data_IF_279870946247
#
_entry.id   IF_279870946247
#
_cell.length_a   1.000
_cell.length_b   1.000
_cell.length_c   1.000
_cell.angle_alpha   90.00
_cell.angle_beta   90.00
_cell.angle_gamma   90.00
#
_symmetry.space_group_name_H-M   'P 1'
#
loop_
_entity.id
_entity.type
_entity.pdbx_description
1 polymer ?
#
# COMPACT_ATOMS: atom_id res chain seq x y z
N UNK A 1 -16.18 22.84 -15.17
CA UNK A 1 -15.03 21.84 -14.08
C UNK A 1 -15.30 21.15 -14.08
N UNK A 2 -14.70 20.18 -14.60
CA UNK A 2 -13.90 18.57 -14.43
C UNK A 2 -12.59 18.59 -14.94
N UNK A 3 -12.22 18.43 -14.00
CA UNK A 3 -10.29 18.45 -13.64
C UNK A 3 -9.81 17.27 -12.81
N UNK A 4 -10.12 17.09 -11.92
CA UNK A 4 -9.70 16.58 -10.43
C UNK A 4 -9.88 14.58 -10.62
N UNK A 5 -10.76 14.15 -11.58
CA UNK A 5 -10.78 12.52 -11.58
C UNK A 5 -9.57 11.96 -12.19
N UNK A 6 -8.68 12.39 -12.75
CA UNK A 6 -7.49 12.00 -13.35
C UNK A 6 -6.00 11.66 -13.18
N UNK A 7 -6.18 12.75 -11.74
CA UNK A 7 -4.52 12.28 -11.23
C UNK A 7 -4.94 11.22 -9.92
N UNK A 8 -5.86 10.68 -9.62
CA UNK A 8 -6.20 9.66 -8.26
C UNK A 8 -5.49 8.29 -8.78
N UNK A 9 -5.82 8.31 -10.60
CA UNK A 9 -5.13 7.08 -10.56
C UNK A 9 -4.00 6.40 -10.27
N UNK A 10 -3.07 7.52 -11.21
CA UNK A 10 -1.58 6.89 -11.27
C UNK A 10 -0.91 7.02 -10.02
N UNK A 11 -1.33 8.00 -9.07
CA UNK A 11 -0.24 7.64 -8.07
C UNK A 11 -0.56 6.48 -7.43
N UNK A 12 -2.02 5.33 -7.34
CA UNK A 12 -1.74 4.06 -6.37
C UNK A 12 -1.38 3.17 -7.07
N UNK A 13 -1.06 3.21 -8.38
CA UNK A 13 -0.74 2.33 -9.34
C UNK A 13 0.88 2.32 -9.21
N UNK A 14 1.31 3.99 -8.95
CA UNK A 14 2.68 4.06 -8.77
C UNK A 14 2.90 2.84 -7.48
N UNK A 15 2.52 3.51 -6.48
CA UNK A 15 2.77 3.08 -4.81
C UNK A 15 2.90 1.59 -5.23
N UNK A 16 1.86 0.74 -5.70
CA UNK A 16 2.03 -0.57 -5.60
C UNK A 16 2.82 -0.79 -6.37
N UNK A 17 3.30 -0.67 -7.36
CA UNK A 17 4.64 -0.77 -8.36
C UNK A 17 5.89 -0.85 -7.19
N UNK A 18 6.10 0.34 -7.03
CA UNK A 18 7.10 0.41 -5.95
C UNK A 18 7.26 -0.68 -4.66
N UNK A 19 6.41 -0.82 -4.30
CA UNK A 19 6.20 -1.72 -2.85
C UNK A 19 6.13 -3.68 -3.53
N UNK A 20 6.34 -3.94 -5.29
CA UNK A 20 6.16 -4.80 -6.13
C UNK A 20 8.47 -4.85 -6.05
N UNK A 21 8.81 -4.15 -6.18
CA UNK A 21 9.75 -3.93 -6.14
C UNK A 21 10.70 -3.79 -4.95
N UNK A 22 9.87 -3.15 -4.20
CA UNK A 22 10.42 -3.12 -2.37
C UNK A 22 10.32 -4.77 -2.13
N UNK A 23 9.08 -6.03 -2.78
CA UNK A 23 8.91 -7.17 -2.49
C UNK A 23 10.47 -7.75 -2.71
N UNK A 24 10.35 -8.11 -3.66
CA UNK A 24 11.75 -8.54 -5.13
C UNK A 24 12.87 -8.05 -4.47
N UNK A 25 13.05 -6.73 -3.91
CA UNK A 25 14.42 -6.55 -3.03
C UNK A 25 15.03 -7.61 -2.09
N UNK A 26 13.25 -7.63 -0.94
CA UNK A 26 13.64 -8.33 0.16
C UNK A 26 13.04 -9.88 0.35
N UNK A 27 13.29 -10.60 -1.50
CA UNK A 27 13.04 -11.72 -1.61
C UNK A 27 13.35 -12.60 -0.60
N UNK A 28 14.69 -12.55 -0.44
CA UNK A 28 15.62 -13.55 1.11
C UNK A 28 15.35 -13.26 2.64
N UNK A 29 14.31 -11.93 2.30
CA UNK A 29 14.04 -11.52 3.63
C UNK A 29 12.30 -12.13 4.49
N UNK A 30 12.19 -13.22 4.59
CA UNK A 30 10.85 -13.74 4.58
C UNK A 30 10.13 -12.69 5.44
N UNK A 31 10.44 -11.92 6.67
CA UNK A 31 9.92 -11.31 7.38
C UNK A 31 9.30 -9.85 6.92
N UNK A 32 11.16 -9.23 6.15
CA UNK A 32 10.69 -8.04 5.35
C UNK A 32 10.02 -8.45 4.18
N UNK A 33 9.82 -9.22 3.12
CA UNK A 33 8.70 -9.29 2.59
C UNK A 33 7.16 -9.38 2.83
N UNK A 34 7.05 -10.23 4.02
CA UNK A 34 5.55 -10.59 4.45
C UNK A 34 4.96 -9.36 5.05
N UNK A 35 5.68 -8.17 5.24
CA UNK A 35 5.20 -6.60 6.03
C UNK A 35 5.07 -5.98 4.17
N UNK A 36 5.65 -6.46 3.16
CA UNK A 36 5.58 -5.18 2.25
C UNK A 36 4.35 -6.10 1.89
N UNK A 37 4.37 -7.65 1.63
CA UNK A 37 2.75 -8.40 0.79
C UNK A 37 2.13 -7.95 1.80
N UNK A 38 1.57 -7.56 2.83
CA UNK A 38 0.70 -7.48 3.43
C UNK A 38 0.21 -5.38 3.16
N UNK A 39 1.38 -4.85 3.49
CA UNK A 39 1.16 -3.83 2.46
C UNK A 39 0.21 -3.77 1.22
N UNK A 40 0.41 -4.36 0.19
CA UNK A 40 0.71 -4.69 -1.44
C UNK A 40 -1.28 -5.33 -0.80
N UNK A 41 -1.45 -5.79 -0.39
CA UNK A 41 -2.39 -6.57 -0.20
C UNK A 41 -3.68 -5.79 0.31
N UNK A 42 -3.24 -4.95 1.43
CA UNK A 42 -4.48 -3.68 2.06
C UNK A 42 -4.45 -2.66 1.15
N UNK A 43 -3.32 -2.05 0.56
CA UNK A 43 -4.08 -1.31 -0.97
C UNK A 43 -4.58 -1.52 -1.92
N UNK A 44 -4.68 -3.18 -2.34
CA UNK A 44 -5.43 -3.59 -3.41
C UNK A 44 -7.17 -3.75 -2.70
N UNK A 45 -7.04 -3.87 -1.40
CA UNK A 45 -8.52 -3.72 -0.72
C UNK A 45 -9.00 -2.52 -0.73
N UNK A 46 -8.41 -1.64 -0.85
CA UNK A 46 -8.89 -0.09 -0.68
C UNK A 46 -9.07 -0.03 -2.23
N UNK A 47 -8.50 -0.05 -3.36
CA UNK A 47 -9.42 0.28 -4.60
C UNK A 47 -10.21 -0.80 -4.96
N UNK A 48 -10.85 -1.73 -4.53
CA UNK A 48 -11.81 -2.91 -4.41
C UNK A 48 -12.90 -2.28 -3.62
N UNK A 49 -12.48 -1.63 -1.94
CA UNK A 49 -13.97 -1.40 -1.42
C UNK A 49 -14.45 0.16 -1.78
N UNK A 50 -15.61 -0.23 -1.86
CA UNK A 50 -16.50 0.84 -2.03
C UNK A 50 -16.92 1.87 -0.90
N UNK A 51 -17.53 3.03 -0.76
CA UNK A 51 -17.43 4.12 0.34
C UNK A 51 -17.97 3.37 1.54
N UNK A 52 -18.32 2.38 1.59
CA UNK A 52 -18.45 1.85 3.29
C UNK A 52 -17.40 0.98 3.79
N UNK A 53 -16.65 1.09 2.95
CA UNK A 53 -15.26 0.49 4.08
C UNK A 53 -15.01 1.28 4.84
N UNK A 54 -14.32 0.99 6.20
CA UNK A 54 -14.08 1.79 6.90
C UNK A 54 -12.20 2.17 6.93
N UNK A 55 -12.65 3.51 6.03
CA UNK A 55 -11.04 3.70 5.78
C UNK A 55 -10.74 3.82 6.95
N UNK A 56 -10.94 4.18 8.20
CA UNK A 56 -9.98 4.57 9.49
C UNK A 56 -9.50 3.43 10.03
N UNK A 57 -9.87 2.11 9.94
CA UNK A 57 -9.57 1.00 10.08
C UNK A 57 -8.61 0.29 9.33
N UNK A 58 -8.45 0.45 8.44
CA UNK A 58 -7.53 0.48 6.96
C UNK A 58 -6.75 1.26 7.06
N UNK A 59 -6.77 2.76 7.18
CA UNK A 59 -5.47 3.80 8.07
C UNK A 59 -4.43 3.25 8.95
N UNK A 60 -5.69 2.76 10.21
CA UNK A 60 -4.57 2.16 11.21
C UNK A 60 -3.96 1.10 11.05
N UNK A 61 -4.73 0.28 10.13
CA UNK A 61 -3.51 -1.24 9.80
C UNK A 61 -2.55 -0.71 8.95
N UNK A 62 -2.55 0.14 7.72
CA UNK A 62 -1.04 0.98 7.37
C UNK A 62 -0.10 1.18 8.31
N UNK A 63 -0.38 2.23 9.32
CA UNK A 63 0.61 2.59 9.72
C UNK A 63 1.99 2.15 10.60
N UNK A 64 1.04 1.13 11.24
CA UNK A 64 2.42 0.23 11.85
C UNK A 64 3.27 -0.28 10.50
N UNK A 65 2.89 -0.94 9.46
CA UNK A 65 3.81 -1.25 8.40
C UNK A 65 4.29 -0.05 7.69
N UNK A 66 3.64 0.64 7.77
CA UNK A 66 5.00 1.86 6.73
C UNK A 66 6.00 2.74 7.98
N UNK A 67 5.43 2.64 9.59
CA UNK A 67 6.25 2.92 10.58
C UNK A 67 7.51 1.64 10.20
N UNK A 68 7.26 0.38 10.58
CA UNK A 68 8.32 -0.72 10.51
C UNK A 68 8.96 -0.40 8.97
N UNK A 69 8.49 -0.44 7.81
CA UNK A 69 9.24 -0.11 6.31
C UNK A 69 10.02 0.98 6.81
N UNK A 70 10.29 1.99 7.35
CA UNK A 70 10.77 3.17 7.97
C UNK A 70 12.03 2.60 8.90
N UNK A 71 11.82 2.15 9.60
CA UNK A 71 12.70 1.48 10.36
C UNK A 71 13.96 0.51 9.88
N UNK A 72 13.72 0.00 8.36
CA UNK A 72 14.72 -0.39 7.53
C UNK A 72 15.12 0.28 6.74
N UNK A 73 15.44 1.77 7.04
CA UNK A 73 15.88 2.69 5.74
C UNK A 73 17.10 3.28 7.21
#
# INVERSE_FOLDING_TARGET
MNHSQKYSNNENDEVLNKLKKLENKFDEDDEKKGVIKKLIDNLKALEVTGPETDIKKIKKDLIPVIIELLSWL
#
